data_IF_910723636580
#
_entry.id   IF_910723636580
#
_cell.length_a   1.000
_cell.length_b   1.000
_cell.length_c   1.000
_cell.angle_alpha   90.00
_cell.angle_beta   90.00
_cell.angle_gamma   90.00
#
_symmetry.space_group_name_H-M   'P 1'
#
loop_
_entity.id
_entity.type
_entity.pdbx_description
1 polymer ?
#
# COMPACT_ATOMS: atom_id res chain seq x y z
N UNK A 1 16.62 0.51 -19.50
CA UNK A 1 16.15 1.10 -17.90
C UNK A 1 16.34 2.88 -17.84
N UNK A 2 15.26 3.49 -18.30
CA UNK A 2 15.70 5.28 -18.17
C UNK A 2 15.50 5.88 -16.89
N UNK A 3 16.24 6.71 -16.52
CA UNK A 3 15.47 7.38 -15.34
C UNK A 3 14.94 8.70 -15.76
N UNK A 4 14.21 9.43 -15.57
CA UNK A 4 13.91 10.76 -16.23
C UNK A 4 12.78 11.29 -15.48
N UNK A 5 13.62 12.75 -14.72
CA UNK A 5 12.39 13.17 -13.57
C UNK A 5 12.25 12.40 -12.18
N UNK A 6 13.14 11.81 -11.66
CA UNK A 6 12.94 11.20 -10.67
C UNK A 6 12.30 9.62 -10.67
N UNK A 7 12.06 9.22 -11.97
CA UNK A 7 10.84 8.42 -12.39
C UNK A 7 11.77 7.36 -13.28
N UNK A 8 11.89 6.11 -12.71
CA UNK A 8 12.64 5.17 -13.44
C UNK A 8 11.55 4.22 -14.33
N UNK A 9 11.99 3.94 -15.32
CA UNK A 9 10.99 3.46 -16.36
C UNK A 9 11.96 2.23 -16.92
N UNK A 10 11.18 1.23 -17.16
CA UNK A 10 11.36 -0.09 -17.69
C UNK A 10 9.96 -0.94 -18.95
N UNK A 11 10.41 -0.33 -20.25
CA UNK A 11 9.31 -1.49 -21.23
C UNK A 11 9.57 -2.46 -21.04
N UNK A 12 8.45 -3.20 -21.72
CA UNK A 12 7.66 -5.06 -21.56
C UNK A 12 6.86 -4.93 -22.28
N UNK A 13 7.18 -5.79 -23.68
CA UNK A 13 5.88 -5.76 -24.31
C UNK A 13 5.36 -4.61 -24.79
N UNK A 14 3.81 -4.36 -24.82
CA UNK A 14 3.25 -3.22 -24.44
C UNK A 14 3.18 -1.92 -23.45
N UNK A 15 3.58 -2.36 -22.64
CA UNK A 15 3.50 -1.75 -21.13
C UNK A 15 4.81 -0.66 -20.47
N UNK A 16 4.79 0.31 -20.00
CA UNK A 16 5.84 0.86 -19.24
C UNK A 16 5.52 0.95 -17.95
N UNK A 17 6.62 0.37 -17.30
CA UNK A 17 6.70 0.05 -15.70
C UNK A 17 6.93 1.28 -15.08
N UNK A 18 6.65 2.45 -14.45
CA UNK A 18 7.13 4.03 -13.95
C UNK A 18 7.12 3.21 -12.40
N UNK A 19 8.69 3.43 -11.83
CA UNK A 19 8.53 3.66 -10.43
C UNK A 19 9.14 5.02 -10.08
N UNK A 20 8.77 5.51 -9.15
CA UNK A 20 8.59 6.82 -8.16
C UNK A 20 9.51 6.63 -6.81
N UNK A 21 9.95 6.73 -6.62
CA UNK A 21 10.57 6.53 -5.06
C UNK A 21 11.80 7.31 -4.49
N UNK A 22 11.27 6.97 -2.85
CA UNK A 22 12.29 8.44 -2.36
C UNK A 22 11.65 9.70 -2.38
N UNK A 23 10.38 9.67 -2.62
CA UNK A 23 9.60 11.47 -2.52
C UNK A 23 9.37 11.85 -1.44
N UNK A 24 10.07 12.92 -1.34
CA UNK A 24 10.54 14.32 -0.57
C UNK A 24 9.78 15.59 -0.73
N UNK A 25 9.38 16.06 0.42
CA UNK A 25 8.97 17.60 0.25
C UNK A 25 9.45 18.47 1.64
N UNK A 26 9.69 19.66 1.60
CA UNK A 26 10.26 20.57 2.54
C UNK A 26 8.80 21.41 2.88
N UNK A 27 8.16 21.17 3.99
CA UNK A 27 7.58 22.17 4.65
C UNK A 27 7.02 21.79 6.10
N UNK A 28 6.13 22.67 6.39
CA UNK A 28 5.95 22.38 8.42
C UNK A 28 5.21 21.46 8.87
N UNK A 29 4.41 20.93 8.08
CA UNK A 29 3.83 19.24 8.32
C UNK A 29 3.32 17.94 7.55
N UNK A 30 3.65 17.71 7.91
CA UNK A 30 3.19 16.06 7.28
C UNK A 30 2.10 15.83 6.07
N UNK A 31 0.68 17.11 6.54
CA UNK A 31 -0.06 17.41 5.77
C UNK A 31 0.73 18.08 4.28
N UNK A 32 1.19 19.38 4.54
CA UNK A 32 1.84 20.04 3.50
C UNK A 32 2.59 19.26 2.87
N UNK A 33 3.80 18.01 3.67
CA UNK A 33 4.73 17.28 2.95
C UNK A 33 3.91 16.34 1.61
N UNK A 34 2.99 15.63 2.41
CA UNK A 34 2.28 14.81 1.20
C UNK A 34 1.67 15.14 0.33
N UNK A 35 0.94 16.54 0.43
CA UNK A 35 0.18 17.16 -0.31
C UNK A 35 1.31 17.29 -1.92
N UNK A 36 2.21 18.22 -1.26
CA UNK A 36 3.53 18.64 -2.17
C UNK A 36 3.81 17.20 -3.42
N UNK A 37 4.14 15.96 -2.41
CA UNK A 37 4.96 14.80 -2.66
C UNK A 37 3.59 14.43 -3.70
N UNK A 38 2.45 14.17 -3.41
CA UNK A 38 1.63 13.75 -4.43
C UNK A 38 1.02 15.07 -6.04
N UNK A 39 1.28 16.56 -5.32
CA UNK A 39 1.12 16.83 -6.60
C UNK A 39 2.55 16.88 -7.24
N UNK A 40 4.01 16.81 -6.58
CA UNK A 40 4.89 16.54 -7.60
C UNK A 40 4.90 15.34 -8.70
N UNK A 41 4.24 13.54 -7.94
CA UNK A 41 3.93 12.51 -8.46
C UNK A 41 2.63 13.09 -9.48
N UNK A 42 1.54 13.80 -9.29
CA UNK A 42 0.83 13.79 -10.40
C UNK A 42 1.27 14.41 -11.57
N UNK A 43 2.33 15.61 -11.68
CA UNK A 43 2.86 16.09 -12.30
C UNK A 43 3.69 14.82 -13.20
N UNK A 44 4.81 14.40 -12.41
CA UNK A 44 5.19 12.92 -13.13
C UNK A 44 4.49 12.22 -14.53
N UNK A 45 3.17 11.82 -13.26
CA UNK A 45 2.26 10.76 -14.52
C UNK A 45 2.11 11.70 -15.73
N UNK A 46 1.74 12.99 -15.78
CA UNK A 46 1.13 14.01 -16.64
C UNK A 46 2.32 13.73 -17.19
N UNK A 47 3.43 14.36 -17.04
CA UNK A 47 4.82 14.19 -18.15
C UNK A 47 5.05 12.80 -18.76
N UNK A 48 4.91 11.84 -18.51
CA UNK A 48 4.76 10.19 -19.08
C UNK A 48 3.37 10.29 -19.41
N UNK A 49 2.31 10.81 -19.98
CA UNK A 49 1.05 9.88 -20.80
C UNK A 49 0.49 9.63 -19.41
N UNK A 50 0.59 9.83 -18.07
CA UNK A 50 -0.31 8.58 -17.19
C UNK A 50 -0.84 10.26 -16.52
N UNK A 51 -2.33 8.87 -15.88
CA UNK A 51 -2.77 9.79 -14.46
C UNK A 51 -2.93 8.58 -13.47
N UNK A 52 -2.79 9.47 -12.35
CA UNK A 52 -3.37 9.09 -10.91
C UNK A 52 -4.03 8.17 -10.65
N UNK A 53 -5.40 8.11 -11.48
CA UNK A 53 -6.79 7.30 -11.43
C UNK A 53 -6.30 6.46 -12.38
N UNK A 54 -6.16 6.04 -13.94
CA UNK A 54 -6.00 5.32 -14.66
C UNK A 54 -4.77 4.43 -14.88
N UNK A 55 -3.49 4.87 -14.12
CA UNK A 55 -2.10 4.46 -14.10
C UNK A 55 -1.43 4.03 -12.64
N UNK A 56 -1.95 4.62 -11.78
CA UNK A 56 -1.29 4.44 -10.31
C UNK A 56 -2.08 2.73 -9.96
N UNK A 57 -0.90 1.72 -9.65
CA UNK A 57 -1.53 0.66 -8.76
C UNK A 57 -1.00 0.93 -7.26
N UNK A 58 -0.02 1.40 -7.38
CA UNK A 58 0.40 1.12 -5.99
C UNK A 58 0.94 2.43 -5.81
N UNK A 59 0.93 2.82 -3.97
CA UNK A 59 2.00 3.94 -3.22
C UNK A 59 1.87 2.74 -1.86
N UNK A 60 3.44 3.31 -1.46
CA UNK A 60 3.76 3.29 0.04
C UNK A 60 4.44 4.71 0.86
N UNK A 61 4.06 4.87 1.36
CA UNK A 61 3.95 6.14 2.37
C UNK A 61 4.93 5.71 3.85
N UNK A 62 5.93 5.89 4.17
CA UNK A 62 6.64 5.92 5.14
C UNK A 62 6.81 7.06 6.03
N UNK A 63 5.97 7.21 7.42
CA UNK A 63 5.71 8.24 8.10
C UNK A 63 6.59 8.44 9.36
N UNK A 64 7.13 9.24 9.75
CA UNK A 64 8.21 9.66 11.00
C UNK A 64 7.00 9.51 11.84
N UNK A 65 7.00 9.48 12.86
CA UNK A 65 6.52 9.29 14.09
C UNK A 65 4.90 9.22 13.75
N UNK A 66 4.49 8.03 13.50
CA UNK A 66 2.91 7.78 12.26
C UNK A 66 2.19 7.81 13.19
N UNK A 67 2.66 7.60 14.85
CA UNK A 67 1.41 7.94 15.85
C UNK A 67 0.56 9.75 15.98
N UNK A 68 1.84 10.41 15.35
CA UNK A 68 1.49 11.90 15.35
C UNK A 68 1.16 12.31 14.09
N UNK A 69 1.72 11.60 12.80
CA UNK A 69 1.94 12.57 11.70
C UNK A 69 0.88 11.81 10.55
N UNK A 70 0.47 11.07 11.11
CA UNK A 70 -0.42 9.79 9.71
C UNK A 70 -1.74 10.39 9.62
N UNK A 71 -2.69 11.48 10.78
CA UNK A 71 -3.52 11.99 10.26
C UNK A 71 -3.45 13.10 9.16
N UNK A 72 -2.51 13.55 9.51
CA UNK A 72 -1.91 14.92 8.10
C UNK A 72 -1.93 13.97 6.79
N UNK A 73 -1.27 12.80 7.05
CA UNK A 73 -0.75 11.94 5.10
C UNK A 73 -2.59 11.66 4.82
N UNK A 74 -3.07 11.17 6.14
CA UNK A 74 -4.67 10.71 5.30
C UNK A 74 -5.13 11.85 4.60
N UNK A 75 -5.31 12.77 5.54
CA UNK A 75 -6.12 14.11 4.83
C UNK A 75 -5.89 14.58 3.58
N UNK A 76 -4.11 14.80 3.62
CA UNK A 76 -3.65 15.27 2.36
C UNK A 76 -3.79 14.24 1.23
N UNK A 77 -3.84 13.45 1.50
CA UNK A 77 -4.55 11.93 0.31
C UNK A 77 -5.81 11.93 -0.41
N UNK A 78 -6.77 12.17 1.09
CA UNK A 78 -8.15 12.00 0.54
C UNK A 78 -8.11 13.46 -0.40
N UNK A 79 -7.62 14.52 -0.36
CA UNK A 79 -7.84 16.00 -0.74
C UNK A 79 -7.29 15.66 -2.14
N UNK A 80 -6.11 15.71 -1.98
CA UNK A 80 -5.40 15.47 -3.96
C UNK A 80 -6.05 14.18 -4.30
N UNK A 81 -6.38 13.19 -3.70
CA UNK A 81 -7.11 12.06 -4.73
C UNK A 81 -8.16 12.40 -5.05
N UNK A 82 -9.24 13.05 -4.26
CA UNK A 82 -10.41 14.05 -4.80
C UNK A 82 -10.30 14.40 -6.35
N UNK A 83 -9.20 15.56 -6.33
CA UNK A 83 -9.11 16.54 -7.62
C UNK A 83 -8.89 15.77 -8.19
N UNK A 84 -8.26 14.58 -8.26
CA UNK A 84 -7.57 13.38 -9.71
C UNK A 84 -8.97 12.26 -9.84
N UNK A 85 -10.24 12.56 -9.16
CA UNK A 85 -11.36 11.63 -9.45
C UNK A 85 -11.09 10.36 -8.72
N UNK A 86 -10.48 10.23 -7.87
CA UNK A 86 -10.44 9.21 -7.08
C UNK A 86 -11.44 9.38 -5.61
N UNK A 87 -12.71 8.72 -6.08
CA UNK A 87 -13.35 8.96 -4.82
C UNK A 87 -14.37 7.44 -4.37
N UNK A 88 -14.91 7.27 -3.68
CA UNK A 88 -15.68 5.69 -3.11
C UNK A 88 -16.50 5.75 -4.12
N UNK A 89 -17.66 6.27 -5.89
CA UNK A 89 -17.93 6.31 -6.29
C UNK A 89 -17.03 5.52 -7.53
N UNK A 90 -15.68 6.11 -7.57
CA UNK A 90 -14.91 5.50 -8.47
C UNK A 90 -14.03 4.27 -8.18
N UNK A 91 -12.81 4.49 -7.86
CA UNK A 91 -11.98 3.93 -7.16
C UNK A 91 -10.85 4.44 -6.60
N UNK A 92 -10.08 4.09 -5.30
CA UNK A 92 -8.78 4.36 -5.18
C UNK A 92 -7.88 3.72 -5.31
N UNK A 93 -6.64 4.00 -4.81
CA UNK A 93 -4.82 2.92 -4.97
C UNK A 93 -4.87 2.24 -4.19
N UNK A 94 -4.06 0.88 -4.24
CA UNK A 94 -3.36 0.19 -3.49
C UNK A 94 -2.28 0.71 -2.80
N UNK A 95 -2.48 0.97 -1.11
CA UNK A 95 -1.35 1.42 -0.31
C UNK A 95 -1.27 1.05 1.02
N UNK A 96 -0.03 1.44 1.14
CA UNK A 96 0.66 1.09 2.49
C UNK A 96 1.34 2.13 3.57
N UNK A 97 0.61 2.59 4.32
CA UNK A 97 1.27 3.38 5.56
C UNK A 97 2.02 3.16 6.75
N UNK A 98 3.10 2.94 6.27
CA UNK A 98 3.77 2.87 7.69
C UNK A 98 4.64 3.31 8.38
N UNK A 99 5.33 3.52 9.52
CA UNK A 99 6.71 3.99 10.19
C UNK A 99 7.48 3.99 9.49
N UNK A 100 8.19 4.87 9.56
CA UNK A 100 9.32 4.72 8.80
C UNK A 100 10.32 6.59 8.82
N UNK A 101 11.45 6.67 8.67
CA UNK A 101 12.37 8.11 8.53
C UNK A 101 13.16 7.99 8.05
N UNK A 102 13.68 9.23 6.74
CA UNK A 102 14.93 9.22 6.52
C UNK A 102 15.94 10.24 7.44
N UNK A 103 17.11 10.40 7.46
CA UNK A 103 18.14 11.32 7.96
C UNK A 103 17.25 12.15 8.81
N UNK A 104 17.13 13.33 7.58
CA UNK A 104 16.40 14.65 7.86
C UNK A 104 15.25 14.56 8.88
N UNK A 105 15.24 14.71 10.07
CA UNK A 105 14.41 14.53 11.08
C UNK A 105 13.22 15.81 10.89
N UNK A 106 13.17 16.65 9.76
CA UNK A 106 11.90 17.24 9.27
C UNK A 106 11.26 17.08 8.63
N UNK A 107 11.83 15.77 7.73
CA UNK A 107 10.58 15.11 7.16
C UNK A 107 10.03 14.16 7.43
N UNK A 108 8.54 14.29 7.34
CA UNK A 108 7.82 13.88 8.37
C UNK A 108 6.83 12.33 7.61
N UNK A 109 6.78 12.71 6.10
CA UNK A 109 6.63 11.61 5.15
C UNK A 109 7.51 11.65 4.08
N UNK A 110 7.90 10.32 3.39
CA UNK A 110 8.23 9.62 2.25
C UNK A 110 7.28 9.13 1.58
N UNK A 111 7.36 8.98 -0.05
CA UNK A 111 6.28 8.38 -0.87
C UNK A 111 7.04 7.35 -1.74
N UNK A 112 7.07 5.72 -2.02
CA UNK A 112 7.43 5.25 -2.98
C UNK A 112 6.14 4.86 -4.15
N UNK A 113 6.03 4.98 -5.19
CA UNK A 113 4.75 4.94 -5.85
C UNK A 113 5.34 3.70 -7.35
N UNK A 114 3.89 3.27 -7.57
CA UNK A 114 4.38 1.96 -9.00
C UNK A 114 3.25 2.38 -9.92
N UNK A 115 3.22 2.57 -11.70
CA UNK A 115 2.45 3.19 -12.15
C UNK A 115 2.61 2.27 -13.77
N UNK A 116 0.95 1.48 -14.19
CA UNK A 116 1.85 1.37 -15.56
C UNK A 116 1.32 1.88 -16.68
N UNK A 117 1.75 2.34 -17.71
CA UNK A 117 1.74 2.95 -18.96
C UNK A 117 0.91 1.51 -19.91
N UNK A 118 -0.02 1.82 -20.94
CA UNK A 118 -0.21 1.02 -21.85
C UNK A 118 -1.46 0.04 -21.40
N UNK A 119 -2.00 0.25 -19.97
CA UNK A 119 -3.11 -0.64 -19.39
C UNK A 119 -4.50 0.08 -20.36
N UNK A 120 -5.09 -1.46 -21.00
CA UNK A 120 -5.97 -1.05 -21.19
C UNK A 120 -7.58 -0.71 -20.84
N UNK A 121 -8.64 -0.28 -21.31
CA UNK A 121 -9.72 -0.21 -20.22
C UNK A 121 -10.12 -1.95 -19.06
N UNK A 122 -10.67 -1.88 -18.63
CA UNK A 122 -10.90 -3.22 -17.70
C UNK A 122 -9.24 -4.66 -16.89
N UNK A 123 -8.21 -3.82 -17.68
CA UNK A 123 -6.72 -4.28 -17.01
C UNK A 123 -7.13 -4.68 -15.72
N UNK A 124 -7.05 -3.05 -15.17
CA UNK A 124 -6.93 -3.04 -13.86
C UNK A 124 -7.95 -2.99 -12.86
N UNK A 125 -7.96 -3.49 -12.07
CA UNK A 125 -9.27 -3.83 -11.21
C UNK A 125 -9.20 -3.82 -9.42
N UNK A 126 -10.02 -4.21 -8.84
CA UNK A 126 -9.83 -3.67 -7.07
C UNK A 126 -10.12 -4.61 -6.67
N UNK A 127 -9.97 -5.25 -5.53
CA UNK A 127 -10.30 -6.14 -5.07
C UNK A 127 -10.65 -6.12 -3.46
N UNK A 128 -11.69 -6.54 -2.89
CA UNK A 128 -12.23 -5.64 -1.55
C UNK A 128 -12.49 -6.73 -0.43
N UNK A 129 -12.67 -8.12 -0.65
CA UNK A 129 -12.62 -9.01 0.56
C UNK A 129 -13.75 -8.57 1.61
N UNK A 130 -15.24 -8.25 1.25
CA UNK A 130 -16.28 -7.56 2.07
C UNK A 130 -16.97 -8.76 2.92
N UNK A 131 -16.46 -9.98 2.81
CA UNK A 131 -16.95 -11.23 3.59
C UNK A 131 -15.86 -11.00 5.57
N UNK A 132 -14.22 -10.26 4.64
CA UNK A 132 -13.21 -10.38 6.03
C UNK A 132 -13.10 -8.92 6.46
N UNK A 133 -13.11 -7.70 5.35
CA UNK A 133 -13.46 -6.39 5.34
C UNK A 133 -13.93 -5.77 5.03
N UNK A 134 -14.09 -4.37 5.97
CA UNK A 134 -15.07 -3.81 5.53
C UNK A 134 -14.18 -2.15 3.89
N UNK A 135 -15.24 -1.75 3.09
CA UNK A 135 -14.30 -0.56 2.11
C UNK A 135 -13.43 0.33 3.45
N UNK A 136 -12.57 1.40 2.72
CA UNK A 136 -11.64 1.62 3.87
C UNK A 136 -12.41 3.04 3.28
N UNK A 137 -13.05 3.50 2.95
CA UNK A 137 -13.86 4.66 2.87
C UNK A 137 -14.43 4.64 3.98
N UNK A 138 -15.57 4.23 4.69
CA UNK A 138 -16.50 3.97 5.56
C UNK A 138 -15.34 4.67 6.94
N UNK A 139 -14.48 4.12 7.07
CA UNK A 139 -13.52 4.76 8.26
C UNK A 139 -12.46 6.11 7.74
N UNK A 140 -13.11 6.86 6.71
CA UNK A 140 -12.44 7.86 6.28
C UNK A 140 -10.90 7.80 5.95
N UNK A 141 -10.59 6.92 5.30
CA UNK A 141 -8.64 6.75 4.20
C UNK A 141 -9.59 6.40 2.94
N UNK A 142 -8.57 6.58 2.01
CA UNK A 142 -8.70 6.28 0.49
C UNK A 142 -8.00 5.78 -0.41
N UNK A 143 -7.85 3.77 0.27
CA UNK A 143 -7.15 3.32 -0.78
C UNK A 143 -7.72 2.06 -1.04
N UNK A 144 -7.47 1.26 -1.81
CA UNK A 144 -8.24 -0.35 -2.28
C UNK A 144 -7.22 -1.09 -1.30
N UNK A 145 -7.85 -2.62 -1.15
CA UNK A 145 -7.46 -3.73 -0.49
C UNK A 145 -6.37 -4.53 -1.26
N UNK A 146 -6.48 -4.01 -2.60
CA UNK A 146 -5.73 -4.70 -3.66
C UNK A 146 -5.62 -4.56 -4.86
N UNK A 147 -5.17 -4.21 -5.35
CA UNK A 147 -5.06 -3.84 -7.27
C UNK A 147 -4.75 -5.04 -8.12
N UNK A 148 -5.56 -5.51 -8.98
CA UNK A 148 -5.18 -6.64 -9.45
C UNK A 148 -5.06 -6.01 -11.24
N UNK A 149 -3.54 -6.40 -11.83
CA UNK A 149 -3.44 -6.17 -13.34
C UNK A 149 -3.86 -7.47 -13.85
N UNK A 150 -4.70 -7.90 -15.36
CA UNK A 150 -4.70 -8.54 -15.77
C UNK A 150 -3.73 -8.64 -17.05
N UNK A 151 -2.43 -8.81 -17.56
CA UNK A 151 -1.54 -8.53 -18.97
C UNK A 151 -2.34 -9.50 -20.06
N UNK A 152 -3.27 -10.75 -19.76
CA UNK A 152 -3.70 -11.46 -20.49
C UNK A 152 -2.86 -12.92 -20.21
N UNK A 153 -1.69 -12.75 -20.54
CA UNK A 153 -1.07 -14.11 -20.36
C UNK A 153 -0.73 -14.23 -18.59
N UNK A 154 -0.30 -13.34 -17.81
CA UNK A 154 -0.26 -13.35 -16.54
C UNK A 154 -1.37 -11.96 -15.65
N UNK A 155 -1.48 -12.42 -14.34
CA UNK A 155 -2.16 -11.70 -13.47
C UNK A 155 -1.13 -11.28 -12.33
N UNK A 156 -0.97 -9.61 -12.02
CA UNK A 156 -0.48 -9.46 -10.96
C UNK A 156 -1.60 -9.05 -9.57
N UNK A 157 -1.16 -9.39 -8.80
CA UNK A 157 -2.17 -8.35 -7.62
C UNK A 157 -1.40 -7.99 -6.72
N UNK A 158 -1.10 -6.88 -6.12
CA UNK A 158 -0.49 -5.60 -5.22
C UNK A 158 -1.57 -5.31 -3.86
N UNK A 159 -1.37 -6.73 -2.44
CA UNK A 159 -2.07 -6.36 -1.66
C UNK A 159 -1.75 -5.33 -0.35
N UNK A 160 -2.55 -4.31 -0.63
CA UNK A 160 -2.59 -3.13 0.86
C UNK A 160 -1.87 -3.61 1.71
N UNK A 161 -1.39 -2.59 2.48
CA UNK A 161 -1.13 -3.03 3.91
C UNK A 161 -2.67 -3.29 4.66
N UNK A 162 -2.22 -4.54 5.00
CA UNK A 162 -3.36 -5.79 5.79
C UNK A 162 -3.36 -6.05 7.20
N UNK A 163 -3.98 -6.00 7.64
CA UNK A 163 -3.95 -6.63 9.62
C UNK A 163 -4.99 -7.10 9.95
N UNK A 164 -5.15 -7.39 11.44
CA UNK A 164 -6.18 -7.96 11.93
C UNK A 164 -6.87 -7.12 12.20
N UNK A 165 -8.36 -7.12 11.02
CA UNK A 165 -9.24 -6.53 11.43
C UNK A 165 -10.91 -7.14 10.74
N UNK A 166 -11.95 -6.72 10.96
CA UNK A 166 -13.25 -7.49 10.88
C UNK A 166 -13.53 -6.54 9.89
N UNK A 167 -15.07 -7.20 8.87
CA UNK A 167 -15.76 -6.26 7.88
C UNK A 167 -16.47 -5.25 8.60
N UNK A 168 -16.08 -5.08 9.86
CA UNK A 168 -16.53 -3.75 10.30
C UNK A 168 -15.79 -2.58 10.51
N UNK A 169 -14.41 -2.99 10.11
CA UNK A 169 -13.27 -2.12 10.31
C UNK A 169 -12.55 -2.06 11.72
N UNK A 170 -13.53 -3.07 12.97
CA UNK A 170 -12.70 -2.84 14.21
C UNK A 170 -11.29 -3.73 14.31
N UNK A 171 -10.35 -3.53 14.85
CA UNK A 171 -9.15 -4.27 15.40
C UNK A 171 -9.45 -5.26 16.03
N UNK A 172 -9.23 -6.76 16.06
CA UNK A 172 -9.68 -7.57 16.26
C UNK A 172 -8.34 -8.57 16.94
N UNK A 173 -8.79 -9.14 18.17
CA UNK A 173 -7.66 -9.89 19.06
C UNK A 173 -6.54 -8.78 19.19
N UNK A 174 -7.03 -7.79 20.00
CA UNK A 174 -5.62 -6.73 20.93
C UNK A 174 -4.48 -7.31 22.11
N UNK A 175 -3.15 -6.86 21.77
CA UNK A 175 -2.48 -7.87 22.89
C UNK A 175 -2.25 -9.08 22.12
N UNK A 176 -2.93 -9.70 21.16
CA UNK A 176 -2.83 -11.11 20.71
C UNK A 176 -2.24 -11.44 19.89
N UNK A 177 -0.59 -11.26 19.20
CA UNK A 177 0.24 -11.39 18.54
C UNK A 177 -0.46 -12.52 17.27
N UNK A 178 -0.52 -14.05 18.05
CA UNK A 178 -0.76 -15.13 17.36
C UNK A 178 -2.07 -15.17 16.67
N UNK A 179 -3.31 -14.53 17.26
CA UNK A 179 -4.28 -14.51 17.00
C UNK A 179 -4.23 -13.25 15.44
N UNK A 180 -3.43 -12.14 16.10
CA UNK A 180 -3.83 -11.03 14.87
C UNK A 180 -3.11 -11.74 13.67
N UNK A 181 -1.70 -12.04 13.76
CA UNK A 181 -1.23 -13.18 12.35
C UNK A 181 -2.18 -13.98 11.60
N UNK A 182 -2.81 -14.37 12.21
CA UNK A 182 -3.76 -15.72 11.54
C UNK A 182 -5.19 -14.65 11.30
N UNK A 183 -5.89 -13.93 11.87
CA UNK A 183 -6.74 -13.10 11.24
C UNK A 183 -6.15 -12.28 9.69
N UNK A 184 -4.92 -11.96 10.08
CA UNK A 184 -4.34 -11.11 8.78
C UNK A 184 -3.67 -11.94 7.88
N UNK A 185 -3.48 -13.12 7.89
CA UNK A 185 -3.72 -14.12 6.62
C UNK A 185 -4.92 -14.53 6.34
N UNK A 186 -5.98 -15.03 6.95
CA UNK A 186 -7.48 -14.93 6.81
C UNK A 186 -7.80 -14.01 5.57
N UNK A 187 -7.69 -12.52 6.19
CA UNK A 187 -7.91 -11.61 5.22
C UNK A 187 -6.92 -11.51 3.99
N UNK A 188 -6.12 -11.83 3.95
CA UNK A 188 -5.23 -11.60 2.87
C UNK A 188 -5.54 -12.72 2.28
N UNK A 189 -5.59 -13.83 2.53
CA UNK A 189 -6.30 -15.63 1.67
C UNK A 189 -7.62 -15.11 1.02
N UNK A 190 -8.91 -14.23 1.65
CA UNK A 190 -9.69 -13.84 1.11
C UNK A 190 -9.92 -12.89 0.19
N UNK A 191 -8.52 -12.14 0.12
CA UNK A 191 -8.16 -11.03 -1.38
C UNK A 191 -7.89 -12.07 -2.71
N UNK A 192 -6.60 -12.67 -1.81
CA UNK A 192 -6.53 -13.95 -2.97
C UNK A 192 -7.19 -15.07 -3.78
N UNK A 193 -8.05 -15.20 -3.14
CA UNK A 193 -9.36 -15.95 -3.44
C UNK A 193 -10.16 -15.12 -5.05
N UNK A 194 -10.77 -14.01 -4.12
CA UNK A 194 -11.30 -13.04 -5.01
C UNK A 194 -10.43 -12.74 -6.28
N UNK A 195 -9.02 -12.77 -6.63
CA UNK A 195 -8.39 -12.81 -7.52
C UNK A 195 -8.34 -14.23 -8.27
N UNK A 196 -9.02 -15.56 -7.70
CA UNK A 196 -8.61 -16.55 -7.68
C UNK A 196 -6.94 -17.29 -8.10
N UNK A 197 -6.65 -16.80 -6.64
CA UNK A 197 -5.36 -17.43 -6.01
C UNK A 197 -4.80 -17.77 -5.01
N UNK A 198 -4.01 -18.49 -4.45
CA UNK A 198 -3.57 -19.20 -3.09
C UNK A 198 -2.39 -18.24 -2.61
N UNK A 199 -1.92 -19.06 -1.31
CA UNK A 199 -0.71 -18.88 -0.83
C UNK A 199 0.48 -18.88 -1.20
N UNK A 200 0.51 -19.36 -2.57
CA UNK A 200 1.67 -20.23 -3.37
C UNK A 200 1.71 -19.61 -4.32
N UNK A 201 0.92 -18.75 -4.63
CA UNK A 201 1.32 -17.73 -5.89
C UNK A 201 1.95 -15.87 -5.15
N UNK A 202 2.07 -16.14 -3.89
CA UNK A 202 3.05 -14.66 -3.40
C UNK A 202 4.24 -15.10 -3.77
N UNK A 203 5.09 -14.33 -4.62
CA UNK A 203 6.17 -14.02 -4.67
C UNK A 203 7.11 -13.59 -3.92
N UNK A 204 6.12 -12.34 -2.75
CA UNK A 204 7.36 -11.52 -1.86
C UNK A 204 5.84 -11.37 -1.02
N UNK A 205 6.36 -11.46 0.71
CA UNK A 205 5.77 -10.39 1.46
C UNK A 205 6.68 -9.53 2.64
N UNK A 206 6.40 -8.35 2.57
CA UNK A 206 6.76 -7.62 3.77
C UNK A 206 5.81 -7.71 5.02
N UNK A 207 6.07 -8.10 6.21
CA UNK A 207 5.70 -7.90 7.10
C UNK A 207 6.04 -6.78 8.98
N UNK A 208 5.11 -6.08 8.80
CA UNK A 208 5.77 -5.08 9.86
C UNK A 208 5.39 -5.26 11.53
N UNK A 209 6.37 -5.50 12.12
CA UNK A 209 5.75 -5.45 13.36
C UNK A 209 6.11 -4.11 14.27
N UNK A 210 5.35 -3.53 15.21
CA UNK A 210 5.27 -2.82 16.19
C UNK A 210 6.09 -2.73 16.95
N UNK A 211 6.24 -4.05 18.04
CA UNK A 211 6.63 -4.19 18.51
C UNK A 211 7.52 -5.32 18.62
N UNK A 212 9.05 -5.14 18.58
CA UNK A 212 10.24 -5.97 18.07
C UNK A 212 10.15 -7.38 18.75
N UNK A 213 9.55 -7.09 20.28
CA UNK A 213 9.57 -8.51 21.21
C UNK A 213 8.46 -9.67 20.41
N UNK A 214 7.64 -9.40 19.75
CA UNK A 214 7.01 -10.29 18.81
C UNK A 214 7.99 -11.40 17.78
N UNK A 215 8.76 -10.63 17.63
CA UNK A 215 9.81 -11.06 16.31
C UNK A 215 9.79 -12.47 16.51
N UNK A 216 10.30 -13.40 17.35
CA UNK A 216 10.78 -14.24 17.05
C UNK A 216 9.19 -15.55 17.51
N UNK A 217 8.22 -14.86 17.86
CA UNK A 217 7.36 -15.37 17.29
C UNK A 217 6.08 -15.85 16.07
N UNK A 218 6.14 -14.46 15.48
CA UNK A 218 5.88 -14.20 13.92
C UNK A 218 7.05 -14.93 13.03
N UNK A 219 8.21 -14.93 13.57
CA UNK A 219 9.62 -15.85 12.75
C UNK A 219 8.75 -17.59 12.22
N UNK A 220 8.64 -17.63 13.48
CA UNK A 220 8.16 -18.85 13.35
C UNK A 220 7.23 -19.14 12.71
N UNK A 221 6.06 -18.28 13.52
CA UNK A 221 4.90 -18.72 12.26
C UNK A 221 4.81 -18.46 10.95
N UNK A 222 5.59 -17.70 10.44
CA UNK A 222 5.78 -17.37 8.97
C UNK A 222 6.66 -18.45 8.42
N UNK A 223 7.80 -18.92 9.04
CA UNK A 223 8.76 -20.10 8.24
C UNK A 223 7.69 -21.37 8.37
N UNK A 224 6.70 -21.75 9.61
CA UNK A 224 5.60 -22.63 9.47
C UNK A 224 5.34 -22.76 8.42
N UNK A 225 4.11 -21.76 8.29
CA UNK A 225 3.24 -21.84 7.41
C UNK A 225 4.00 -21.37 6.01
N UNK A 226 4.94 -20.81 5.52
CA UNK A 226 5.15 -20.06 4.23
C UNK A 226 7.04 -20.40 4.18
N UNK A 227 7.14 -21.94 4.14
CA UNK A 227 8.76 -22.35 4.32
C UNK A 227 9.60 -21.70 2.99
N UNK A 228 8.66 -21.69 1.91
CA UNK A 228 9.41 -21.45 0.73
C UNK A 228 9.21 -19.49 -0.15
N UNK A 229 7.88 -18.80 0.72
CA UNK A 229 8.01 -17.55 0.13
C UNK A 229 9.11 -16.83 0.78
N UNK A 230 9.55 -16.01 0.22
CA UNK A 230 10.51 -15.07 0.31
C UNK A 230 9.38 -13.76 1.12
N UNK A 231 9.90 -13.55 2.11
CA UNK A 231 9.33 -12.94 3.13
C UNK A 231 10.61 -12.27 4.25
N UNK A 232 10.20 -10.63 4.60
CA UNK A 232 10.85 -10.25 5.41
C UNK A 232 10.35 -9.44 6.92
N UNK A 233 10.73 -9.75 7.82
CA UNK A 233 10.37 -8.97 9.06
C UNK A 233 10.45 -7.89 9.70
N UNK A 234 10.13 -6.97 9.48
CA UNK A 234 10.69 -5.24 9.91
C UNK A 234 9.92 -5.06 10.87
N UNK A 235 10.92 -4.31 11.85
CA UNK A 235 10.17 -3.44 12.70
C UNK A 235 9.89 -1.95 12.37
N UNK A 236 8.79 -1.65 12.39
CA UNK A 236 8.15 -0.59 12.09
C UNK A 236 6.63 -0.61 12.65
N UNK A 237 6.62 0.74 13.11
CA UNK A 237 5.38 1.40 13.83
C UNK A 237 3.78 1.10 12.99
N UNK A 238 2.95 0.27 13.13
CA UNK A 238 1.84 0.39 11.90
C UNK A 238 0.72 1.99 12.32
N UNK A 239 0.01 1.84 11.40
CA UNK A 239 -0.90 3.15 11.72
C UNK A 239 -2.46 3.23 12.40
N UNK A 240 -1.89 1.80 13.09
CA UNK A 240 -3.68 2.03 14.83
C UNK A 240 -2.73 1.10 15.68
N UNK A 241 -2.33 1.92 16.91
CA UNK A 241 -2.01 1.65 18.26
C UNK A 241 -2.06 -0.26 18.14
N UNK A 242 -3.51 -0.59 17.96
CA UNK A 242 -4.37 -1.64 18.31
C UNK A 242 -3.15 -2.95 17.68
N UNK A 243 -2.33 -3.01 16.94
CA UNK A 243 -2.05 -3.84 15.76
C UNK A 243 -1.17 -3.68 16.51
N UNK A 244 0.07 -5.22 16.82
CA UNK A 244 1.21 -5.48 17.07
C UNK A 244 2.47 -5.36 16.07
#
# INVERSE_FOLDING_TARGET
QNCTHGVYSVTRGAYEHLWYAGAVANSSSSEHQTTRILEDYVMRLIENECTLKDNCVRTWFFVNDIDNNYSGVVKARNEVFMTQGLTPETHYISSTGIGGRVADSKVFATMDAYAVKGLLPGQMTYLYALNHMNRTSEYGVSFERATQIDYGDRRHVFVSGTASIDNQGLVVWPRDIKHQVKRMWENVEALLKEAEMNFNDITFALVYLRDPSDYAVVSALFQKQFPNTPHLLLHAPVCRPGWL
#
